data_IF_273867395101
#
_entry.id   IF_273867395101
#
_cell.length_a   1.000
_cell.length_b   1.000
_cell.length_c   1.000
_cell.angle_alpha   90.00
_cell.angle_beta   90.00
_cell.angle_gamma   90.00
#
_symmetry.space_group_name_H-M   'P 1'
#
loop_
_entity.id
_entity.type
_entity.pdbx_description
1 polymer ?
#
# COMPACT_ATOMS: atom_id res chain seq x y z
N UNK A 1 -12.17 44.26 -10.20
CA UNK A 1 -11.34 42.71 -9.18
C UNK A 1 -10.43 42.65 -9.74
N UNK A 2 -9.26 42.10 -9.89
CA UNK A 2 -7.95 41.44 -10.36
C UNK A 2 -8.12 40.48 -11.13
N UNK A 3 -8.16 39.87 -12.39
CA UNK A 3 -7.66 38.82 -12.78
C UNK A 3 -6.59 38.55 -12.79
N UNK A 4 -6.44 37.26 -12.44
CA UNK A 4 -5.20 37.27 -12.80
C UNK A 4 -4.10 36.99 -14.22
N UNK A 5 -3.47 37.89 -14.01
CA UNK A 5 -2.52 37.90 -15.60
C UNK A 5 -1.47 37.16 -16.24
N UNK A 6 -1.25 36.55 -14.95
CA UNK A 6 0.50 35.75 -15.04
C UNK A 6 0.05 34.13 -15.25
N UNK A 7 0.62 33.70 -15.42
CA UNK A 7 0.44 31.87 -15.86
C UNK A 7 1.40 31.36 -14.38
N UNK A 8 0.89 30.62 -13.49
CA UNK A 8 1.44 30.00 -12.28
C UNK A 8 2.51 28.85 -12.45
N UNK A 9 2.40 28.58 -13.50
CA UNK A 9 3.40 27.37 -13.88
C UNK A 9 5.15 27.83 -14.50
N UNK A 10 4.59 29.38 -15.50
CA UNK A 10 5.87 29.63 -15.79
C UNK A 10 6.80 31.31 -15.52
N UNK A 11 5.38 31.57 -14.76
CA UNK A 11 5.20 33.03 -14.33
C UNK A 11 5.21 34.42 -15.68
N UNK A 12 5.04 34.15 -16.47
CA UNK A 12 4.89 34.58 -17.90
C UNK A 12 3.26 35.36 -17.72
N UNK A 13 3.10 36.35 -18.95
CA UNK A 13 2.16 36.74 -18.97
C UNK A 13 1.14 36.01 -20.06
N UNK A 14 -0.18 36.04 -19.42
CA UNK A 14 -1.29 34.74 -20.24
C UNK A 14 -1.72 35.02 -21.14
N UNK A 15 -1.11 36.41 -22.01
CA UNK A 15 -1.22 37.14 -22.96
C UNK A 15 -0.25 36.68 -24.24
N UNK A 16 0.49 36.40 -23.42
CA UNK A 16 2.28 36.02 -24.45
C UNK A 16 1.99 34.50 -25.37
N UNK A 17 1.16 33.65 -24.52
CA UNK A 17 0.55 32.21 -25.30
C UNK A 17 -0.56 31.86 -24.83
N UNK A 18 -1.17 30.67 -25.87
CA UNK A 18 -2.27 30.30 -25.96
C UNK A 18 -3.03 29.54 -24.43
N UNK A 19 -3.98 30.46 -23.90
CA UNK A 19 -4.62 29.66 -22.46
C UNK A 19 -5.31 28.67 -22.88
N UNK A 20 -5.52 27.96 -21.72
CA UNK A 20 -6.65 27.35 -21.20
C UNK A 20 -7.36 27.82 -20.01
N UNK A 21 -8.77 27.93 -20.38
CA UNK A 21 -9.72 27.95 -19.03
C UNK A 21 -9.85 26.59 -18.39
N UNK A 22 -9.89 25.95 -17.16
CA UNK A 22 -9.90 25.30 -16.76
C UNK A 22 -11.62 24.79 -16.36
N UNK A 23 -11.89 24.33 -15.99
CA UNK A 23 -13.37 23.34 -15.89
C UNK A 23 -13.44 24.31 -13.82
N UNK A 24 -12.60 24.44 -13.25
CA UNK A 24 -12.49 24.72 -12.10
C UNK A 24 -12.60 26.77 -12.12
N UNK A 25 -12.77 27.06 -13.33
CA UNK A 25 -12.40 28.67 -13.51
C UNK A 25 -10.92 29.35 -14.39
N UNK A 26 -10.02 28.53 -13.45
CA UNK A 26 -8.78 29.41 -13.90
C UNK A 26 -7.93 29.26 -14.90
N UNK A 27 -7.28 29.88 -15.41
CA UNK A 27 -6.69 30.61 -16.78
C UNK A 27 -5.24 30.22 -16.50
N UNK A 28 -4.52 29.00 -17.35
CA UNK A 28 -3.36 28.86 -17.44
C UNK A 28 -2.38 28.26 -18.82
N UNK A 29 -1.66 28.76 -19.15
CA UNK A 29 -1.18 28.66 -20.40
C UNK A 29 -1.19 26.69 -21.05
N UNK A 30 -1.86 26.80 -21.87
CA UNK A 30 -1.68 24.98 -23.04
C UNK A 30 -0.50 24.60 -22.76
N UNK A 31 0.65 25.29 -22.92
CA UNK A 31 1.80 24.60 -22.97
C UNK A 31 2.58 24.02 -22.12
N UNK A 32 2.07 25.15 -20.92
CA UNK A 32 2.72 24.90 -19.37
C UNK A 32 2.33 23.65 -19.12
N UNK A 33 0.61 23.65 -18.95
CA UNK A 33 -0.50 22.06 -18.68
C UNK A 33 0.00 21.11 -19.70
N UNK A 34 0.15 20.99 -20.86
CA UNK A 34 0.57 19.81 -21.49
C UNK A 34 2.28 19.36 -21.30
N UNK A 35 3.13 20.06 -21.12
CA UNK A 35 4.65 19.86 -20.47
C UNK A 35 4.18 19.16 -19.25
N UNK A 36 3.61 20.12 -18.30
CA UNK A 36 3.52 19.41 -16.88
C UNK A 36 2.73 17.69 -16.79
N UNK A 37 2.19 17.75 -17.94
CA UNK A 37 1.00 16.12 -17.73
C UNK A 37 2.02 15.05 -18.41
N UNK A 38 2.61 15.70 -19.71
CA UNK A 38 4.07 14.67 -20.49
C UNK A 38 5.04 14.40 -19.57
N UNK A 39 5.39 15.15 -18.66
CA UNK A 39 6.67 15.19 -17.44
C UNK A 39 6.20 14.16 -16.29
N UNK A 40 4.86 13.72 -16.31
CA UNK A 40 4.42 12.88 -15.42
C UNK A 40 4.85 11.21 -15.63
N UNK A 41 5.84 10.75 -15.26
CA UNK A 41 6.20 9.67 -15.44
C UNK A 41 6.08 8.57 -14.44
N UNK A 42 4.77 7.88 -14.35
CA UNK A 42 4.25 6.76 -13.23
C UNK A 42 5.49 5.34 -13.64
N UNK A 43 6.43 5.26 -14.61
CA UNK A 43 6.68 4.46 -14.50
C UNK A 43 8.73 4.53 -14.04
N UNK A 44 8.49 5.10 -13.42
CA UNK A 44 9.60 5.47 -12.55
C UNK A 44 10.70 5.07 -11.44
N UNK A 45 9.59 4.19 -10.87
CA UNK A 45 9.73 3.39 -9.54
C UNK A 45 9.87 4.00 -8.42
N UNK A 46 9.11 5.39 -8.33
CA UNK A 46 8.68 5.80 -7.30
C UNK A 46 6.86 6.24 -7.05
N UNK A 47 6.84 6.38 -5.48
CA UNK A 47 5.50 6.35 -5.04
C UNK A 47 4.58 7.71 -6.24
N UNK A 48 3.24 6.34 -6.51
CA UNK A 48 2.24 7.56 -7.12
C UNK A 48 2.33 8.91 -6.35
N UNK A 49 2.21 9.95 -7.02
CA UNK A 49 1.48 10.90 -6.55
C UNK A 49 1.15 11.75 -7.52
N UNK A 50 -0.24 12.22 -6.66
CA UNK A 50 -1.26 12.92 -7.61
C UNK A 50 -1.41 14.27 -7.63
N UNK A 51 -0.81 15.01 -6.96
CA UNK A 51 -0.65 16.10 -6.57
C UNK A 51 -0.71 17.41 -7.64
N UNK A 52 0.25 16.63 -9.03
CA UNK A 52 0.04 16.99 -10.44
C UNK A 52 -0.92 17.32 -11.36
N UNK A 53 -1.58 16.57 -11.19
CA UNK A 53 -2.75 16.08 -11.72
C UNK A 53 -3.90 17.25 -11.30
N UNK A 54 -3.50 18.15 -10.12
CA UNK A 54 -4.44 19.05 -9.49
C UNK A 54 -4.14 20.69 -10.50
N UNK A 55 -4.80 21.85 -10.01
CA UNK A 55 -4.44 22.80 -10.42
C UNK A 55 -3.55 23.65 -9.37
N UNK A 56 -2.65 23.83 -10.26
CA UNK A 56 -1.84 24.76 -9.54
C UNK A 56 -2.01 25.93 -8.69
N UNK A 57 -3.34 26.17 -9.51
CA UNK A 57 -3.91 27.96 -8.34
C UNK A 57 -3.90 27.80 -7.01
N UNK A 58 -3.86 26.31 -6.40
CA UNK A 58 -4.40 26.14 -4.65
C UNK A 58 -5.78 25.40 -4.64
N UNK A 59 -6.76 25.61 -5.63
CA UNK A 59 -7.92 25.09 -5.66
C UNK A 59 -8.46 23.87 -5.28
N UNK A 60 -7.37 23.11 -5.67
CA UNK A 60 -7.38 21.43 -5.33
C UNK A 60 -8.53 20.48 -6.02
N UNK A 61 -8.87 21.26 -7.47
CA UNK A 61 -9.58 20.37 -8.44
C UNK A 61 -8.28 19.96 -9.67
N UNK A 62 -9.23 18.64 -9.79
CA UNK A 62 -8.25 18.05 -10.93
C UNK A 62 -8.65 19.01 -12.67
N UNK A 63 -7.71 19.00 -12.91
CA UNK A 63 -7.00 19.56 -14.59
C UNK A 63 -8.50 18.81 -15.63
N UNK A 64 -9.75 19.95 -16.03
CA UNK A 64 -10.46 19.46 -16.66
C UNK A 64 -10.71 20.39 -18.14
N UNK A 65 -10.13 19.72 -19.22
CA UNK A 65 -10.39 20.78 -20.64
C UNK A 65 -10.47 19.26 -21.56
N UNK A 66 -11.31 19.87 -22.39
CA UNK A 66 -11.57 18.94 -23.45
C UNK A 66 -9.89 18.18 -24.53
N UNK A 67 -9.14 19.84 -24.79
CA UNK A 67 -7.94 19.58 -25.34
C UNK A 67 -6.85 18.56 -24.40
N UNK A 68 -6.40 18.92 -23.42
CA UNK A 68 -5.75 17.33 -22.82
C UNK A 68 -6.66 16.66 -22.04
N UNK A 69 -8.21 15.97 -22.19
CA UNK A 69 -8.71 14.83 -21.89
C UNK A 69 -7.91 13.40 -21.91
N UNK A 70 -7.29 13.02 -23.62
CA UNK A 70 -6.70 12.50 -24.04
C UNK A 70 -5.43 11.97 -23.17
N UNK A 71 -4.90 12.80 -22.79
CA UNK A 71 -3.41 12.65 -21.41
C UNK A 71 -3.87 12.24 -20.16
N UNK A 72 -5.05 13.40 -19.50
CA UNK A 72 -6.03 12.95 -18.42
C UNK A 72 -6.36 11.57 -18.65
N UNK A 73 -7.06 11.25 -19.49
CA UNK A 73 -8.08 9.75 -19.40
C UNK A 73 -6.94 8.60 -18.88
N UNK A 74 -5.82 8.64 -19.14
CA UNK A 74 -5.21 7.22 -18.39
C UNK A 74 -4.35 7.86 -16.61
N UNK A 75 -4.70 8.97 -16.26
CA UNK A 75 -3.63 9.70 -15.51
C UNK A 75 -5.01 9.26 -14.25
N UNK A 76 -5.85 9.94 -14.98
CA UNK A 76 -7.49 9.42 -13.99
C UNK A 76 -7.50 7.87 -14.05
N UNK A 77 -7.95 7.19 -14.87
CA UNK A 77 -7.49 6.02 -14.54
C UNK A 77 -6.80 5.46 -13.40
N UNK A 78 -5.94 5.81 -13.38
CA UNK A 78 -4.53 5.37 -12.57
C UNK A 78 -4.89 5.70 -10.84
N UNK A 79 -5.52 7.09 -11.29
CA UNK A 79 -5.48 7.67 -10.03
C UNK A 79 -6.73 6.74 -9.02
N UNK A 80 -7.83 7.07 -9.64
CA UNK A 80 -8.87 6.25 -9.36
C UNK A 80 -9.15 4.40 -8.96
N UNK A 81 -8.12 3.75 -9.74
CA UNK A 81 -7.61 2.58 -9.03
C UNK A 81 -6.83 2.52 -7.67
N UNK A 82 -6.20 3.49 -7.75
CA UNK A 82 -5.48 3.54 -6.19
C UNK A 82 -6.48 4.06 -5.15
N UNK A 83 -7.19 4.97 -5.60
CA UNK A 83 -8.18 5.68 -4.47
C UNK A 83 -8.88 4.11 -4.08
N UNK A 84 -9.90 2.88 -5.42
CA UNK A 84 -10.31 1.95 -4.88
C UNK A 84 -9.51 1.24 -4.25
N UNK A 85 -8.56 0.91 -4.38
CA UNK A 85 -7.75 0.22 -3.34
C UNK A 85 -7.32 0.60 -2.32
N UNK A 86 -6.92 2.34 -1.97
CA UNK A 86 -6.58 3.14 -0.60
C UNK A 86 -8.19 2.83 0.21
N UNK A 87 -9.25 3.10 0.05
CA UNK A 87 -10.85 2.79 0.22
C UNK A 87 -11.06 1.32 0.79
N UNK A 88 -10.97 0.48 -0.16
CA UNK A 88 -10.50 -0.63 0.56
C UNK A 88 -9.91 -1.44 1.39
N UNK A 89 -8.79 -0.85 1.59
CA UNK A 89 -7.51 -0.79 2.74
C UNK A 89 -7.79 -0.10 4.20
N UNK A 90 -8.93 1.40 3.61
CA UNK A 90 -9.54 1.87 5.09
C UNK A 90 -10.42 1.05 5.60
N UNK A 91 -11.36 0.20 4.80
CA UNK A 91 -12.26 -0.58 5.23
C UNK A 91 -11.87 -1.98 6.28
N UNK A 92 -11.01 -2.30 5.62
CA UNK A 92 -10.11 -3.85 5.70
C UNK A 92 -9.36 -3.46 7.70
N UNK A 93 -8.88 -2.12 7.19
CA UNK A 93 -7.64 -1.87 8.63
C UNK A 93 -9.01 -1.13 9.99
N UNK A 94 -10.19 -0.62 9.46
CA UNK A 94 -11.01 -0.18 10.01
C UNK A 94 -10.71 1.51 10.53
N UNK A 95 -9.93 1.94 9.51
CA UNK A 95 -8.97 3.34 9.64
C UNK A 95 -10.22 4.52 9.28
N UNK A 96 -10.40 5.32 10.79
CA UNK A 96 -11.37 5.81 10.86
C UNK A 96 -10.70 7.55 11.06
N UNK A 97 -11.50 8.47 10.03
CA UNK A 97 -10.90 9.78 10.14
C UNK A 97 -11.08 10.56 11.56
N UNK A 98 -11.19 11.60 12.05
CA UNK A 98 -11.51 12.52 13.26
C UNK A 98 -13.00 12.09 13.41
N UNK A 99 -13.79 12.21 12.80
CA UNK A 99 -15.36 11.99 12.80
C UNK A 99 -15.63 10.42 13.10
N UNK A 100 -14.95 9.59 13.27
CA UNK A 100 -14.98 8.30 13.97
C UNK A 100 -15.73 7.56 12.67
N UNK A 101 -15.94 7.87 11.47
CA UNK A 101 -16.06 7.51 10.23
C UNK A 101 -14.93 6.60 9.89
N UNK A 102 -15.30 5.20 8.87
CA UNK A 102 -13.74 4.86 8.11
C UNK A 102 -13.97 6.01 7.14
N UNK A 103 -12.60 6.34 6.81
CA UNK A 103 -11.78 7.17 5.51
C UNK A 103 -12.40 6.38 4.47
N UNK A 104 -12.56 7.64 3.49
CA UNK A 104 -13.26 7.26 2.21
C UNK A 104 -11.59 7.50 1.66
N UNK A 105 -12.14 6.79 0.36
CA UNK A 105 -11.01 6.63 -0.95
C UNK A 105 -9.91 7.79 -0.79
N UNK A 106 -10.23 9.22 -0.86
CA UNK A 106 -9.54 10.31 -0.79
C UNK A 106 -8.63 10.47 -0.20
N UNK A 107 -9.13 10.21 1.28
CA UNK A 107 -8.42 10.40 2.89
C UNK A 107 -7.67 9.71 2.58
N UNK A 108 -7.89 8.13 2.59
CA UNK A 108 -7.34 7.05 2.81
C UNK A 108 -5.98 7.16 1.57
N UNK A 109 -5.95 7.98 0.16
CA UNK A 109 -5.02 7.62 -0.48
C UNK A 109 -3.89 8.21 -0.05
N UNK A 110 -3.95 9.04 1.00
CA UNK A 110 -2.68 10.23 1.61
C UNK A 110 -2.39 8.90 2.52
N UNK A 111 -2.83 8.13 3.15
CA UNK A 111 -2.12 7.33 3.77
C UNK A 111 -1.73 5.96 3.97
N UNK A 112 -1.61 5.64 2.65
CA UNK A 112 -0.43 4.84 2.24
C UNK A 112 0.55 4.98 1.07
N UNK A 113 1.16 4.02 0.93
CA UNK A 113 2.37 4.29 -0.48
C UNK A 113 1.42 3.39 -1.79
N UNK A 114 1.79 4.15 -3.18
CA UNK A 114 1.33 3.58 -4.05
C UNK A 114 2.18 3.06 -5.00
N UNK A 115 2.22 2.11 -5.88
CA UNK A 115 3.74 2.08 -6.86
C UNK A 115 2.29 1.16 -7.85
N UNK A 116 3.12 1.18 -9.19
CA UNK A 116 2.56 0.53 -10.40
C UNK A 116 3.79 -0.47 -10.49
N UNK A 117 2.88 -1.57 -10.79
CA UNK A 117 3.58 -3.09 -10.68
C UNK A 117 4.51 -3.07 -12.55
N UNK A 118 6.00 -3.70 -12.11
CA UNK A 118 6.68 -3.88 -13.20
C UNK A 118 5.76 -5.19 -14.34
N UNK A 119 5.33 -5.84 -13.44
CA UNK A 119 4.59 -6.93 -14.63
C UNK A 119 3.26 -7.21 -15.07
N UNK A 120 2.38 -6.63 -14.02
CA UNK A 120 0.71 -6.65 -14.71
C UNK A 120 0.51 -4.81 -14.57
N UNK A 121 1.29 -3.71 -15.01
CA UNK A 121 1.03 -2.64 -14.77
C UNK A 121 0.46 -2.22 -13.69
N UNK A 122 -0.40 -2.51 -13.74
CA UNK A 122 -1.57 -2.43 -12.31
C UNK A 122 -0.91 -1.53 -10.99
N UNK A 123 -2.27 -0.53 -10.06
CA UNK A 123 -1.20 -0.20 -9.27
C UNK A 123 -1.74 -0.90 -7.77
N UNK A 124 -0.81 -1.12 -7.15
CA UNK A 124 -0.81 -1.55 -6.08
C UNK A 124 -0.28 -1.18 -4.48
N UNK A 125 -0.70 -1.25 -3.52
CA UNK A 125 -0.56 -0.85 -1.88
C UNK A 125 0.96 -1.51 -1.66
N UNK A 126 1.55 -0.48 -1.28
CA UNK A 126 3.06 -0.91 -0.51
C UNK A 126 3.09 -0.68 0.98
N UNK A 127 1.97 -0.39 1.47
CA UNK A 127 2.11 -0.16 2.72
C UNK A 127 1.77 1.00 3.07
N UNK A 128 1.38 1.37 4.73
CA UNK A 128 0.97 2.82 4.94
C UNK A 128 2.02 3.38 5.30
N UNK A 129 2.22 4.70 4.98
CA UNK A 129 2.92 5.85 5.14
C UNK A 129 3.41 6.20 6.78
N UNK A 130 3.14 5.87 7.65
CA UNK A 130 3.37 6.19 8.56
C UNK A 130 4.25 4.95 9.05
N UNK A 131 4.45 3.69 8.60
CA UNK A 131 4.94 2.46 8.66
C UNK A 131 6.36 2.82 7.95
N UNK A 132 6.99 3.68 6.97
CA UNK A 132 8.03 3.53 6.23
C UNK A 132 8.51 5.02 7.35
N UNK A 133 8.62 5.47 7.61
CA UNK A 133 9.08 6.42 8.26
C UNK A 133 10.01 6.19 9.63
N UNK A 134 9.30 4.93 10.17
CA UNK A 134 9.51 4.89 11.75
C UNK A 134 11.29 3.85 11.87
N UNK A 135 10.97 3.01 11.33
CA UNK A 135 12.12 2.17 10.64
C UNK A 135 13.80 3.23 10.39
N UNK A 136 13.88 4.40 9.22
CA UNK A 136 14.61 4.98 8.97
C UNK A 136 14.79 6.03 10.01
N UNK A 137 13.46 6.46 10.66
CA UNK A 137 13.94 6.96 12.03
C UNK A 137 14.95 6.19 13.21
N UNK A 138 14.33 5.19 13.57
CA UNK A 138 15.56 4.15 14.09
C UNK A 138 17.10 3.90 13.53
N UNK A 139 17.30 3.85 12.60
CA UNK A 139 18.48 3.77 12.09
C UNK A 139 19.08 5.57 12.21
N UNK A 140 18.55 5.93 12.12
CA UNK A 140 19.07 7.35 12.24
C UNK A 140 19.64 7.66 13.72
N UNK A 141 18.78 7.05 14.84
CA UNK A 141 18.96 7.32 16.08
C UNK A 141 20.07 6.33 16.80
N UNK A 142 20.41 5.26 15.78
CA UNK A 142 21.17 3.67 16.04
C UNK A 142 22.24 4.51 15.44
N UNK A 143 22.67 5.55 14.90
CA UNK A 143 23.63 6.11 14.04
C UNK A 143 24.23 7.50 14.89
N UNK A 144 23.81 8.01 15.14
CA UNK A 144 23.37 8.61 16.34
C UNK A 144 24.81 8.17 17.64
N UNK A 145 25.46 7.57 17.35
CA UNK A 145 26.01 7.36 18.50
C UNK A 145 26.24 8.23 19.83
N UNK A 146 26.23 8.24 21.14
CA UNK A 146 25.81 8.70 21.94
C UNK A 146 26.58 10.11 21.88
N UNK A 147 25.81 11.67 21.71
CA UNK A 147 26.36 12.58 22.04
C UNK A 147 27.86 12.96 23.11
N UNK A 148 28.60 13.80 22.28
CA UNK A 148 29.58 13.89 22.87
C UNK A 148 29.59 14.51 24.87
N UNK A 149 29.74 13.76 25.73
CA UNK A 149 29.41 14.27 26.84
C UNK A 149 29.98 15.09 27.25
N UNK A 150 29.57 16.80 27.45
CA UNK A 150 30.13 17.91 28.21
C UNK A 150 31.80 17.58 28.65
N UNK A 151 32.73 18.58 28.09
CA UNK A 151 33.36 18.90 28.80
C UNK A 151 33.47 19.85 30.34
N UNK A 152 34.14 18.74 31.17
CA UNK A 152 34.14 19.22 32.68
C UNK A 152 35.91 18.95 32.45
N UNK A 153 36.61 19.93 33.37
CA UNK A 153 38.11 19.58 33.36
C UNK A 153 38.94 19.28 34.04
N UNK A 154 40.15 18.99 33.81
CA UNK A 154 41.67 18.48 33.99
C UNK A 154 41.77 17.91 35.65
N UNK A 155 42.66 17.24 36.05
CA UNK A 155 43.89 16.84 35.92
C UNK A 155 44.50 15.22 35.96
N UNK A 156 45.64 15.43 36.60
CA UNK A 156 46.76 14.23 35.41
C UNK A 156 46.97 12.58 36.49
N UNK A 157 47.13 11.61 35.64
CA UNK A 157 47.34 10.25 35.57
C UNK A 157 48.39 9.67 37.06
N UNK A 158 48.44 8.59 37.42
CA UNK A 158 49.44 8.00 37.28
C UNK A 158 49.99 6.49 36.27
N UNK A 159 51.31 6.40 35.80
CA UNK A 159 51.89 5.56 35.11
C UNK A 159 51.69 4.16 35.68
N UNK A 160 51.91 3.17 34.54
CA UNK A 160 51.71 1.88 34.65
C UNK A 160 52.37 0.56 35.46
N UNK A 161 52.12 -0.44 35.73
CA UNK A 161 52.86 -1.42 35.48
C UNK A 161 52.80 -2.99 34.74
N UNK A 162 53.83 -3.72 34.78
CA UNK A 162 53.86 -4.22 33.05
C UNK A 162 53.74 -5.77 33.71
N UNK A 163 53.12 -6.57 32.81
CA UNK A 163 53.91 -7.98 32.23
C UNK A 163 52.69 -9.10 32.82
N UNK A 164 52.70 -10.34 31.95
CA UNK A 164 52.90 -11.47 31.81
C UNK A 164 52.37 -11.84 30.43
N UNK A 165 53.51 -13.06 29.91
CA UNK A 165 53.65 -13.49 28.52
C UNK A 165 52.53 -14.90 28.55
N UNK A 166 52.33 -14.93 27.46
CA UNK A 166 51.31 -17.32 27.11
C UNK A 166 51.04 -16.74 26.18
N UNK A 167 52.25 -18.28 25.50
CA UNK A 167 51.73 -18.57 24.08
C UNK A 167 50.87 -19.57 23.69
N UNK A 168 50.17 -19.55 22.31
CA UNK A 168 49.97 -20.80 21.23
C UNK A 168 48.73 -21.04 21.50
N UNK A 169 48.09 -21.58 20.55
CA UNK A 169 48.76 -22.50 18.88
C UNK A 169 47.01 -22.03 18.19
N UNK A 170 47.31 -22.03 16.94
CA UNK A 170 46.27 -22.37 15.21
C UNK A 170 46.46 -24.00 15.49
N UNK A 171 44.98 -23.80 15.43
CA UNK A 171 44.74 -25.58 14.70
C UNK A 171 43.55 -24.62 13.41
N UNK A 172 43.90 -24.89 11.96
CA UNK A 172 43.37 -25.51 11.30
C UNK A 172 42.80 -27.15 10.87
N UNK A 173 42.00 -27.16 10.76
CA UNK A 173 40.70 -28.01 10.02
C UNK A 173 39.98 -28.16 8.89
N UNK A 174 40.75 -28.69 7.90
CA UNK A 174 40.03 -28.27 6.79
C UNK A 174 39.20 -30.33 6.45
N UNK A 175 38.40 -29.94 5.96
CA UNK A 175 37.84 -31.55 5.30
C UNK A 175 36.34 -30.46 4.44
N UNK A 176 35.64 -31.59 2.97
CA UNK A 176 34.99 -31.25 2.46
C UNK A 176 33.70 -31.89 2.55
N UNK A 177 32.99 -32.42 1.16
CA UNK A 177 31.62 -31.83 1.02
C UNK A 177 30.37 -32.71 0.84
N UNK A 178 29.25 -32.46 1.42
CA UNK A 178 28.18 -32.88 0.96
C UNK A 178 26.67 -32.44 -0.45
N UNK A 179 26.37 -32.58 -1.27
CA UNK A 179 25.77 -32.61 -2.26
C UNK A 179 24.21 -32.14 -2.09
N UNK A 180 23.46 -30.95 -2.09
CA UNK A 180 22.33 -31.36 -3.08
C UNK A 180 21.22 -30.45 -1.93
N UNK A 181 21.12 -29.24 -2.56
CA UNK A 181 19.91 -28.51 -3.05
C UNK A 181 20.32 -27.16 -3.45
N UNK A 182 19.72 -26.75 -4.83
CA UNK A 182 20.45 -25.31 -5.37
C UNK A 182 19.28 -23.97 -4.38
N UNK A 183 20.75 -23.38 -3.74
CA UNK A 183 19.96 -22.13 -3.02
C UNK A 183 20.83 -21.35 -4.38
N UNK A 184 20.04 -20.44 -4.93
CA UNK A 184 19.82 -19.21 -5.90
C UNK A 184 21.12 -18.12 -5.30
N UNK A 185 22.07 -18.10 -5.76
CA UNK A 185 23.20 -17.14 -5.11
C UNK A 185 22.78 -16.00 -5.18
N UNK A 186 22.65 -15.77 -3.70
CA UNK A 186 22.82 -13.60 -3.91
C UNK A 186 24.13 -13.40 -3.01
N UNK A 187 25.11 -12.93 -3.87
CA UNK A 187 25.79 -12.28 -3.95
C UNK A 187 26.95 -11.84 -4.91
N UNK A 188 27.56 -10.95 -5.41
CA UNK A 188 28.46 -10.01 -6.38
C UNK A 188 27.90 -8.78 -6.79
N UNK A 189 29.25 -8.01 -6.36
CA UNK A 189 28.62 -6.72 -7.15
C UNK A 189 28.18 -6.50 -8.53
N UNK A 190 27.00 -5.83 -8.68
CA UNK A 190 27.03 -5.57 -10.13
C UNK A 190 25.92 -4.32 -9.87
N UNK A 191 25.87 -3.34 -10.82
CA UNK A 191 25.04 -2.11 -11.27
C UNK A 191 23.86 -2.65 -10.69
N UNK A 192 23.47 -1.97 -9.81
CA UNK A 192 22.51 -1.50 -8.89
C UNK A 192 21.33 -1.74 -10.32
N UNK A 193 20.17 -3.21 -9.95
CA UNK A 193 19.01 -2.91 -11.07
C UNK A 193 18.33 -1.81 -11.26
N UNK A 194 17.39 -1.15 -12.24
CA UNK A 194 16.52 -0.02 -11.95
C UNK A 194 16.18 -0.28 -11.01
N UNK A 195 15.30 0.37 -10.45
CA UNK A 195 14.57 0.72 -9.28
C UNK A 195 13.02 0.08 -9.52
N UNK A 196 13.24 0.13 -10.90
CA UNK A 196 11.38 0.22 -11.70
C UNK A 196 11.30 -1.62 -12.01
N UNK A 197 12.16 -2.18 -12.23
CA UNK A 197 12.18 -3.96 -12.61
C UNK A 197 11.96 -4.56 -10.97
N UNK A 198 11.93 -3.73 -10.16
CA UNK A 198 12.09 -4.64 -8.74
C UNK A 198 9.98 -4.67 -8.04
N UNK A 199 9.44 -3.97 -8.59
CA UNK A 199 8.65 -3.31 -7.84
C UNK A 199 7.42 -4.05 -8.45
N UNK A 200 7.60 -4.91 -8.12
CA UNK A 200 6.03 -6.45 -8.41
C UNK A 200 4.84 -6.60 -6.99
N UNK A 201 3.95 -6.23 -7.87
CA UNK A 201 2.67 -6.58 -6.90
C UNK A 201 2.53 -7.71 -5.99
N UNK A 202 2.35 -8.00 -5.06
CA UNK A 202 2.37 -9.35 -3.92
C UNK A 202 1.86 -10.83 -4.98
N UNK A 203 1.11 -10.17 -5.57
CA UNK A 203 0.39 -11.53 -6.61
C UNK A 203 1.07 -11.40 -7.37
N UNK A 204 1.95 -10.76 -8.46
CA UNK A 204 2.56 -11.13 -9.30
C UNK A 204 4.39 -11.54 -9.14
N UNK A 205 4.66 -11.36 -7.31
CA UNK A 205 5.32 -11.65 -6.85
C UNK A 205 5.09 -13.42 -6.40
N UNK A 206 3.84 -13.90 -6.04
CA UNK A 206 3.33 -15.19 -5.99
C UNK A 206 2.82 -16.18 -7.35
N UNK A 207 2.62 -15.11 -8.18
CA UNK A 207 1.79 -16.14 -9.62
C UNK A 207 0.67 -16.70 -9.16
N UNK A 208 0.50 -17.20 -10.50
CA UNK A 208 -1.28 -17.50 -10.10
C UNK A 208 -1.60 -17.89 -8.51
N UNK A 209 -1.20 -18.50 -7.59
CA UNK A 209 -1.67 -18.68 -6.40
C UNK A 209 -2.08 -16.98 -5.75
N UNK A 210 -2.00 -15.83 -6.06
CA UNK A 210 -1.91 -14.54 -5.77
C UNK A 210 -2.99 -14.12 -6.44
N UNK A 211 -3.72 -14.64 -7.07
CA UNK A 211 -4.62 -14.19 -7.95
C UNK A 211 -6.66 -14.68 -7.40
N UNK A 212 -7.22 -13.95 -7.42
CA UNK A 212 -8.78 -14.32 -7.63
C UNK A 212 -9.24 -14.58 -8.96
N UNK A 213 -9.78 -15.92 -10.05
CA UNK A 213 -10.27 -15.97 -10.97
C UNK A 213 -11.22 -14.54 -11.17
N UNK A 214 -12.24 -14.50 -10.21
CA UNK A 214 -13.39 -13.68 -10.29
C UNK A 214 -12.95 -11.75 -10.12
N UNK A 215 -11.86 -11.84 -9.19
CA UNK A 215 -11.67 -10.36 -8.99
C UNK A 215 -10.13 -9.80 -9.06
N UNK A 216 -9.69 -11.03 -9.78
CA UNK A 216 -8.39 -10.60 -9.96
C UNK A 216 -7.31 -10.31 -8.93
N UNK A 217 -6.38 -9.55 -8.97
CA UNK A 217 -5.22 -9.52 -7.75
C UNK A 217 -5.24 -8.49 -6.85
N UNK A 218 -6.25 -7.52 -6.95
CA UNK A 218 -6.41 -6.17 -5.95
C UNK A 218 -6.81 -6.92 -4.86
N UNK A 219 -7.63 -7.59 -4.71
CA UNK A 219 -8.49 -7.75 -3.69
C UNK A 219 -8.39 -9.50 -2.78
N UNK A 220 -6.82 -9.25 -2.91
CA UNK A 220 -6.17 -10.93 -2.61
C UNK A 220 -5.81 -10.84 -1.05
N UNK A 221 -5.92 -10.82 -0.24
CA UNK A 221 -5.69 -11.05 1.44
C UNK A 221 -4.87 -12.13 1.67
N UNK A 222 -4.08 -11.87 2.87
CA UNK A 222 -2.51 -12.44 2.80
C UNK A 222 -2.55 -12.62 4.44
N UNK A 223 -2.28 -13.66 4.80
CA UNK A 223 -1.54 -14.03 6.27
C UNK A 223 -0.12 -13.50 6.72
N UNK A 224 -0.04 -13.03 7.34
CA UNK A 224 1.03 -12.38 8.23
C UNK A 224 1.65 -13.41 7.91
N UNK A 225 3.29 -12.82 8.08
CA UNK A 225 4.59 -14.05 7.35
C UNK A 225 4.64 -14.72 8.97
N UNK A 226 4.40 -14.30 9.50
CA UNK A 226 5.32 -14.59 11.68
C UNK A 226 4.08 -15.32 11.81
N UNK A 227 2.71 -15.67 11.84
CA UNK A 227 1.57 -15.90 11.89
C UNK A 227 0.78 -16.37 11.46
N UNK A 228 -0.22 -17.22 12.09
CA UNK A 228 -1.75 -17.68 11.19
C UNK A 228 -2.82 -16.30 11.76
N UNK A 229 -2.24 -15.30 11.29
CA UNK A 229 -3.95 -14.22 11.47
C UNK A 229 -3.45 -13.94 10.02
N UNK A 230 -5.16 -12.92 10.11
CA UNK A 230 -4.82 -12.20 8.57
C UNK A 230 -3.88 -10.89 8.85
N UNK A 231 -3.44 -10.61 7.36
CA UNK A 231 -2.41 -9.36 7.29
C UNK A 231 -3.12 -7.63 7.48
N UNK A 232 -3.13 -7.29 8.33
CA UNK A 232 -3.63 -5.86 8.11
C UNK A 232 -2.34 -4.97 7.66
N UNK A 233 -1.25 -5.37 7.96
CA UNK A 233 -0.18 -4.06 7.06
C UNK A 233 0.56 -4.84 6.42
N UNK A 234 1.29 -4.18 5.00
CA UNK A 234 2.43 -4.62 4.46
C UNK A 234 3.41 -3.74 3.98
N UNK A 235 4.58 -4.10 4.71
CA UNK A 235 5.82 -3.37 4.66
C UNK A 235 7.10 -3.96 3.66
N UNK A 236 7.96 -2.66 3.55
CA UNK A 236 8.77 -3.34 3.03
C UNK A 236 8.86 -3.63 1.53
N UNK A 237 7.33 -3.41 0.89
CA UNK A 237 6.89 -4.11 -0.88
C UNK A 237 7.04 -5.65 -0.21
N UNK A 238 7.63 -6.76 0.67
CA UNK A 238 7.55 -7.89 0.40
C UNK A 238 6.73 -8.43 1.47
N UNK A 239 6.46 -8.08 2.85
CA UNK A 239 5.98 -8.30 4.01
C UNK A 239 5.01 -8.15 4.39
N UNK A 240 3.89 -8.61 4.58
CA UNK A 240 2.95 -9.13 5.34
C UNK A 240 2.76 -9.34 6.89
N UNK A 241 1.95 -8.23 7.71
CA UNK A 241 1.92 -8.35 8.80
C UNK A 241 0.70 -8.18 9.74
N UNK A 242 0.15 -8.97 10.61
CA UNK A 242 -0.66 -8.62 11.78
C UNK A 242 -0.60 -7.92 12.67
N UNK A 243 -1.52 -6.91 13.20
CA UNK A 243 -1.13 -5.58 14.32
C UNK A 243 -0.24 -6.28 15.24
N UNK A 244 -0.43 -7.50 15.79
CA UNK A 244 0.52 -7.79 16.94
C UNK A 244 1.99 -8.00 16.02
N UNK A 245 2.06 -8.27 15.07
CA UNK A 245 3.80 -8.66 14.50
C UNK A 245 4.24 -7.32 14.25
N UNK A 246 3.27 -6.68 13.17
CA UNK A 246 3.73 -5.17 13.06
C UNK A 246 4.08 -4.62 14.07
N UNK A 247 3.79 -4.30 15.51
CA UNK A 247 4.07 -3.94 16.13
C UNK A 247 5.26 -4.28 17.12
N UNK A 248 5.91 -5.72 16.85
CA UNK A 248 6.90 -6.18 17.61
C UNK A 248 8.48 -6.15 16.53
N UNK A 249 9.15 -4.80 17.38
CA UNK A 249 10.21 -4.70 16.80
C UNK A 249 11.33 -5.72 15.98
N UNK A 250 11.35 -6.78 16.46
CA UNK A 250 11.67 -8.09 16.18
C UNK A 250 11.72 -8.67 14.82
N UNK A 251 10.47 -8.70 14.78
CA UNK A 251 9.78 -9.15 13.24
C UNK A 251 9.87 -7.93 11.89
N UNK A 252 9.25 -6.75 12.57
CA UNK A 252 9.75 -5.61 11.60
C UNK A 252 11.36 -5.71 11.22
N UNK A 253 12.44 -5.72 12.08
CA UNK A 253 13.90 -5.94 11.96
C UNK A 253 13.84 -6.97 10.61
N UNK A 254 13.48 -7.90 11.39
CA UNK A 254 13.64 -9.56 10.29
C UNK A 254 13.52 -9.14 9.11
N UNK A 255 12.37 -8.39 8.55
CA UNK A 255 11.53 -8.69 7.31
C UNK A 255 12.32 -7.80 6.68
N UNK A 256 13.05 -6.41 7.08
CA UNK A 256 13.72 -5.24 6.53
C UNK A 256 15.66 -6.04 6.21
N UNK A 257 15.94 -6.65 7.10
CA UNK A 257 17.30 -7.32 7.44
C UNK A 257 17.22 -8.75 7.01
N UNK A 258 16.75 -9.42 6.75
CA UNK A 258 16.59 -10.28 6.67
C UNK A 258 17.41 -11.46 7.38
N UNK A 259 17.32 -11.65 8.55
CA UNK A 259 17.51 -12.40 9.54
C UNK A 259 17.63 -13.70 9.78
N UNK A 260 16.54 -13.80 9.36
CA UNK A 260 15.88 -15.39 9.24
C UNK A 260 15.43 -15.88 10.51
N UNK A 261 14.25 -14.77 11.23
CA UNK A 261 13.85 -14.98 12.24
C UNK A 261 12.82 -15.73 12.20
N UNK A 262 12.43 -16.58 13.27
CA UNK A 262 11.34 -18.17 12.97
C UNK A 262 10.30 -17.47 13.53
N UNK A 263 9.23 -18.01 12.73
CA UNK A 263 7.59 -17.17 13.05
C UNK A 263 6.85 -18.08 14.20
N UNK A 264 5.39 -17.51 14.45
CA UNK A 264 5.01 -18.70 15.93
C UNK A 264 4.82 -19.38 14.93
N UNK A 265 4.87 -21.51 15.83
CA UNK A 265 4.43 -22.37 15.10
C UNK A 265 2.86 -22.01 14.78
N UNK A 266 2.12 -22.85 13.93
CA UNK A 266 0.85 -23.53 13.91
C UNK A 266 0.43 -24.21 14.68
N UNK A 267 -0.82 -23.83 15.28
CA UNK A 267 -1.22 -24.37 16.21
C UNK A 267 -2.04 -25.85 16.05
N UNK A 268 -1.82 -26.50 14.83
CA UNK A 268 -2.48 -27.09 13.99
C UNK A 268 -3.90 -26.61 13.53
N UNK A 269 -4.24 -27.38 12.60
CA UNK A 269 -5.40 -27.52 11.59
C UNK A 269 -6.97 -27.12 12.47
N UNK A 270 -6.43 -27.88 13.95
CA UNK A 270 -8.69 -27.56 14.48
C UNK A 270 -8.40 -26.35 15.20
N UNK A 271 -6.86 -25.71 15.66
CA UNK A 271 -7.10 -24.10 16.49
C UNK A 271 -6.19 -23.25 15.46
N UNK A 272 -5.80 -23.62 14.44
CA UNK A 272 -5.40 -22.41 13.27
C UNK A 272 -6.70 -21.83 12.82
N UNK A 273 -6.94 -20.41 13.11
CA UNK A 273 -7.85 -19.58 12.45
C UNK A 273 -7.80 -19.66 10.93
N UNK A 274 -6.84 -20.16 10.17
CA UNK A 274 -6.89 -20.14 8.80
C UNK A 274 -6.99 -21.64 8.51
N UNK A 275 -7.37 -22.47 9.14
CA UNK A 275 -7.75 -23.81 8.99
C UNK A 275 -5.95 -24.95 9.08
N UNK A 276 -5.22 -24.27 8.92
CA UNK A 276 -4.08 -24.95 9.09
C UNK A 276 -2.99 -25.00 7.72
N UNK A 277 -3.91 -24.84 6.79
CA UNK A 277 -3.47 -25.06 5.35
C UNK A 277 -2.33 -24.16 4.57
N UNK A 278 -1.25 -23.98 5.66
CA UNK A 278 -0.64 -22.83 4.95
C UNK A 278 1.18 -23.45 5.12
N UNK A 279 2.23 -23.00 4.65
CA UNK A 279 3.38 -23.86 4.96
C UNK A 279 3.68 -23.11 6.39
N UNK A 280 5.11 -23.68 7.05
CA UNK A 280 5.31 -23.23 8.45
C UNK A 280 5.53 -21.60 8.32
N UNK A 281 5.85 -21.21 9.08
CA UNK A 281 6.12 -19.96 9.67
C UNK A 281 7.87 -19.50 10.33
N UNK A 282 8.28 -18.38 9.00
CA UNK A 282 7.84 -17.18 8.38
C UNK A 282 7.17 -17.79 6.70
N UNK A 283 6.23 -17.73 6.43
CA UNK A 283 5.95 -17.85 5.09
C UNK A 283 4.85 -16.48 4.65
N UNK A 284 5.04 -16.06 3.61
CA UNK A 284 3.96 -15.56 2.72
C UNK A 284 3.08 -16.20 2.16
N UNK A 285 1.89 -16.02 1.92
CA UNK A 285 0.84 -16.63 1.43
C UNK A 285 -0.42 -16.17 1.42
N UNK A 286 -1.19 -16.05 0.22
CA UNK A 286 -2.56 -15.31 -0.08
C UNK A 286 -3.62 -16.52 0.93
N UNK A 287 -4.73 -16.34 1.29
CA UNK A 287 -5.39 -16.73 2.08
C UNK A 287 -7.20 -16.66 1.41
N UNK A 288 -7.13 -15.67 0.55
CA UNK A 288 -8.61 -15.78 -0.10
C UNK A 288 -8.74 -14.44 -0.87
N UNK A 289 -9.93 -14.10 -1.07
CA UNK A 289 -10.36 -12.94 -1.77
C UNK A 289 -11.57 -12.36 -1.12
N UNK A 290 -11.28 -10.38 -0.54
CA UNK A 290 -11.85 -9.80 0.23
C UNK A 290 -13.73 -9.77 -0.86
N UNK A 291 -13.66 -9.87 -2.17
CA UNK A 291 -14.50 -9.17 -2.25
C UNK A 291 -15.51 -10.88 -2.44
N UNK A 292 -14.77 -12.07 -2.98
CA UNK A 292 -15.35 -12.81 -2.82
C UNK A 292 -15.71 -13.36 -1.59
N UNK A 293 -15.53 -13.02 -0.78
CA UNK A 293 -15.79 -12.85 0.99
C UNK A 293 -17.18 -12.25 1.35
N UNK A 294 -16.83 -11.10 0.82
CA UNK A 294 -17.95 -9.96 1.09
C UNK A 294 -19.98 -11.04 -0.16
N UNK A 295 -18.51 -11.33 -1.37
CA UNK A 295 -20.46 -11.48 -1.59
C UNK A 295 -20.90 -12.63 -1.29
N UNK A 296 -20.29 -14.01 -0.81
CA UNK A 296 -20.68 -14.90 0.31
C UNK A 296 -21.04 -14.31 1.62
N UNK A 297 -20.86 -13.78 2.03
CA UNK A 297 -21.60 -12.91 3.14
C UNK A 297 -22.68 -12.39 2.76
N UNK A 298 -23.18 -11.87 1.73
CA UNK A 298 -24.36 -11.06 1.03
C UNK A 298 -25.34 -11.77 0.87
N UNK A 299 -24.56 -13.12 0.24
CA UNK A 299 -25.83 -14.34 -0.53
C UNK A 299 -26.03 -15.15 0.62
N UNK A 300 -24.98 -15.20 1.55
CA UNK A 300 -25.52 -15.93 3.24
C UNK A 300 -26.92 -15.12 3.87
N UNK A 301 -26.67 -13.81 3.73
CA UNK A 301 -27.68 -13.10 4.74
C UNK A 301 -28.57 -11.97 4.23
N UNK A 302 -28.30 -11.84 2.61
CA UNK A 302 -29.56 -11.35 1.86
C UNK A 302 -30.99 -11.70 1.65
N UNK A 303 -31.00 -13.20 2.32
CA UNK A 303 -32.18 -14.34 3.00
C UNK A 303 -33.08 -13.51 4.04
N UNK A 304 -32.44 -12.75 5.02
CA UNK A 304 -33.08 -12.52 5.94
C UNK A 304 -33.56 -10.96 5.92
N UNK A 305 -33.17 -10.32 4.85
CA UNK A 305 -33.86 -8.84 5.10
C UNK A 305 -35.70 -9.07 4.20
N UNK A 306 -35.69 -9.90 3.27
CA UNK A 306 -36.33 -10.06 2.79
C UNK A 306 -37.73 -11.00 4.09
N UNK A 307 -37.27 -11.05 5.00
CA UNK A 307 -38.36 -11.67 5.74
C UNK A 307 -38.90 -10.79 6.84
N UNK A 308 -38.37 -9.45 6.85
CA UNK A 308 -38.46 -8.73 8.20
C UNK A 308 -39.62 -7.72 7.41
N UNK A 309 -40.03 -7.59 5.76
CA UNK A 309 -41.88 -6.94 5.23
C UNK A 309 -42.82 -7.59 5.40
N UNK A 310 -42.86 -9.12 5.57
CA UNK A 310 -43.70 -10.10 5.75
C UNK A 310 -44.07 -10.97 6.72
N UNK A 311 -44.51 -10.18 7.52
CA UNK A 311 -45.59 -9.88 8.79
C UNK A 311 -46.23 -8.80 9.70
N UNK A 312 -47.25 -8.94 8.83
CA UNK A 312 -48.65 -7.48 8.80
C UNK A 312 -49.27 -7.51 7.45
N UNK A 313 -50.35 -8.59 7.87
CA UNK A 313 -51.25 -8.75 6.59
C UNK A 313 -52.55 -9.57 7.23
N UNK A 314 -53.00 -9.16 7.99
CA UNK A 314 -54.45 -9.41 9.03
C UNK A 314 -55.71 -8.63 8.85
N UNK A 315 -56.62 -8.36 8.08
CA UNK A 315 -58.03 -7.96 8.19
C UNK A 315 -58.67 -6.70 7.67
N UNK A 316 -59.58 -7.38 6.94
CA UNK A 316 -60.50 -6.76 6.42
C UNK A 316 -60.38 -6.16 5.11
N UNK A 317 -61.71 -5.65 4.31
CA UNK A 317 -62.21 -6.30 3.79
C UNK A 317 -63.61 -5.75 3.74
N UNK A 318 -64.14 -5.25 2.30
CA UNK A 318 -65.43 -4.49 2.30
C UNK A 318 -65.29 -3.27 1.28
N UNK A 319 -66.38 -3.82 -0.25
CA UNK A 319 -66.94 -3.05 -1.10
C UNK A 319 -66.20 -2.17 -2.25
N UNK A 320 -66.81 -3.32 -3.37
CA UNK A 320 -67.65 -2.65 -4.23
C UNK A 320 -68.09 -1.12 -4.76
N UNK A 321 -67.93 -1.19 -6.26
CA UNK A 321 -68.42 -1.68 -7.39
C UNK A 321 -67.33 -1.31 -8.31
N UNK A 322 -67.66 -2.35 -9.73
CA UNK A 322 -68.11 -2.00 -11.01
C UNK A 322 -68.11 -0.75 -11.58
N UNK A 323 -67.62 -0.78 -13.06
CA UNK A 323 -67.83 -0.54 -14.22
C UNK A 323 -67.05 -0.24 -15.13
N UNK A 324 -67.34 -1.14 -16.52
CA UNK A 324 -66.27 -1.32 -17.55
C UNK A 324 -66.92 -0.55 -18.73
N UNK A 325 -65.68 -0.67 -19.55
CA UNK A 325 -65.44 -0.33 -20.65
C UNK A 325 -63.94 0.17 -21.61
N UNK A 326 -63.34 -0.75 -22.09
CA UNK A 326 -63.20 -1.23 -23.16
C UNK A 326 -63.00 0.28 -24.52
N UNK A 327 -61.56 -0.07 -25.12
CA UNK A 327 -61.31 0.07 -26.14
C UNK A 327 -59.99 0.61 -26.34
N UNK A 328 -58.95 0.13 -27.25
CA UNK A 328 -57.65 0.24 -27.40
C UNK A 328 -57.94 0.98 -29.11
N UNK A 329 -57.44 1.74 -29.63
CA UNK A 329 -55.52 1.84 -29.55
C UNK A 329 -54.94 3.33 -28.88
#
# INVERSE_FOLDING_TARGET
GGGVTDCMICMDGLNESPVLKLACGHVLHYGCVKTQLSNINFDNGERLVFNLLKCPMGCNKLLEHPVIENEMRPLKALRAEAIANAAQRARLEKLTGPDGQILDGEQALHKYAFYKCSKCRRVYCGGRLDCERDLRQEEDNDNEGPAPAAAAAAAPAPQPDRGRKGKKKRRRVSAAPARGAAAVPLGAGGVRPNKKDELVCPACAIGQAGQCPKHGHGFVEFKCRYCCEPAVWFCFGTTHFCDKCHNDNAYRYDAYHNTNRIGKPCPGPHKCALGGNHPPNPCEMPIGCALCKEEEFNAENGGQQKKKRGSGGSGGGGGAAAAAAAARP
#
